data_IF_182518165902
#
_entry.id   IF_182518165902
#
_cell.length_a   1.000
_cell.length_b   1.000
_cell.length_c   1.000
_cell.angle_alpha   90.00
_cell.angle_beta   90.00
_cell.angle_gamma   90.00
#
_symmetry.space_group_name_H-M   'P 1'
#
loop_
_entity.id
_entity.type
_entity.pdbx_description
1 polymer ?
#
# COMPACT_ATOMS: atom_id res chain seq x y z
N UNK A 1 -3.09 -41.15 47.09
CA UNK A 1 -2.42 -39.66 46.70
C UNK A 1 -2.85 -39.79 45.29
N UNK A 2 -3.55 -38.45 44.90
CA UNK A 2 -4.13 -38.18 43.71
C UNK A 2 -4.60 -36.95 43.23
N UNK A 3 -5.16 -36.25 44.21
CA UNK A 3 -5.86 -35.36 44.07
C UNK A 3 -4.83 -33.76 43.70
N UNK A 4 -3.72 -33.58 44.45
CA UNK A 4 -2.68 -32.51 43.90
C UNK A 4 -2.48 -32.37 42.94
N UNK A 5 -2.07 -33.17 42.05
CA UNK A 5 -1.21 -33.02 40.64
C UNK A 5 -2.42 -32.66 39.71
N UNK A 6 -3.63 -33.40 39.53
CA UNK A 6 -4.63 -32.76 38.87
C UNK A 6 -4.96 -31.27 38.72
N UNK A 7 -5.29 -30.84 40.39
CA UNK A 7 -5.51 -29.72 40.59
C UNK A 7 -4.65 -28.88 39.73
N UNK A 8 -3.29 -29.10 39.70
CA UNK A 8 -2.03 -28.32 39.45
C UNK A 8 -1.78 -28.40 37.71
N UNK A 9 -1.78 -29.07 37.03
CA UNK A 9 -2.43 -29.22 35.70
C UNK A 9 -3.11 -28.33 35.20
N UNK A 10 -4.47 -28.42 35.94
CA UNK A 10 -5.84 -27.52 35.31
C UNK A 10 -5.21 -26.13 35.43
N UNK A 11 -5.07 -25.75 37.20
CA UNK A 11 -4.32 -24.44 36.93
C UNK A 11 -3.52 -23.96 36.00
N UNK A 12 -2.45 -24.73 35.69
CA UNK A 12 -1.13 -24.74 34.39
C UNK A 12 -2.18 -24.22 32.82
N UNK A 13 -3.01 -25.56 32.75
CA UNK A 13 -3.98 -24.89 31.19
C UNK A 13 -4.74 -23.66 31.29
N UNK A 14 -5.23 -23.60 32.38
CA UNK A 14 -5.91 -22.41 32.46
C UNK A 14 -5.69 -21.25 32.56
N UNK A 15 -4.31 -20.99 32.90
CA UNK A 15 -3.56 -20.17 33.03
C UNK A 15 -2.68 -19.88 31.86
N UNK A 16 -2.10 -20.64 31.11
CA UNK A 16 -1.55 -20.80 29.59
C UNK A 16 -3.08 -20.30 28.65
N UNK A 17 -4.05 -20.64 28.80
CA UNK A 17 -5.19 -20.00 27.88
C UNK A 17 -5.86 -18.74 28.35
N UNK A 18 -5.51 -18.13 29.33
CA UNK A 18 -6.22 -16.55 29.46
C UNK A 18 -4.36 -15.80 29.41
N UNK A 19 -3.35 -16.29 29.18
CA UNK A 19 -1.91 -15.62 28.69
C UNK A 19 -2.60 -15.58 27.36
N UNK A 20 -3.13 -16.63 26.42
CA UNK A 20 -3.21 -16.45 25.13
C UNK A 20 -4.45 -15.51 24.87
N UNK A 21 -5.66 -15.53 25.45
CA UNK A 21 -6.62 -14.64 25.25
C UNK A 21 -6.78 -13.09 25.71
N UNK A 22 -5.03 -13.02 26.08
CA UNK A 22 -5.35 -11.03 26.71
C UNK A 22 -4.10 -10.51 25.30
N UNK A 23 -3.89 -11.60 24.28
CA UNK A 23 -4.00 -10.94 23.04
C UNK A 23 -4.84 -10.23 22.58
N UNK A 24 -5.13 -9.06 23.36
CA UNK A 24 -5.94 -8.20 22.69
C UNK A 24 -5.44 -7.18 21.10
N UNK A 25 -6.35 -8.28 20.12
CA UNK A 25 -6.26 -7.11 18.77
C UNK A 25 -7.09 -5.50 18.65
N UNK A 26 -6.89 -4.93 19.44
CA UNK A 26 -6.77 -3.52 19.85
C UNK A 26 -7.07 -2.92 17.76
N UNK A 27 -7.60 -3.59 17.08
CA UNK A 27 -7.63 -3.21 15.55
C UNK A 27 -8.55 -2.53 15.07
N UNK A 28 -9.18 -1.84 16.12
CA UNK A 28 -10.29 -1.18 15.49
C UNK A 28 -10.29 0.38 15.39
N UNK A 29 -8.89 1.05 15.59
CA UNK A 29 -8.41 2.43 14.19
C UNK A 29 -8.21 1.75 13.34
N UNK A 30 -9.38 2.09 11.88
CA UNK A 30 -8.84 2.01 10.59
C UNK A 30 -8.00 2.50 10.90
N UNK A 31 -6.59 2.20 10.08
CA UNK A 31 -5.03 2.25 10.12
C UNK A 31 -5.44 3.38 9.06
N UNK A 32 -5.85 4.68 9.11
CA UNK A 32 -5.63 5.47 8.24
C UNK A 32 -4.23 5.23 7.81
N UNK A 33 -3.43 4.62 6.07
CA UNK A 33 -2.83 4.43 5.87
C UNK A 33 -1.77 5.95 6.01
N UNK A 34 -0.87 5.74 7.07
CA UNK A 34 0.49 7.48 7.00
C UNK A 34 0.43 7.35 5.81
N UNK A 35 0.62 8.92 5.33
CA UNK A 35 -0.12 9.05 4.12
C UNK A 35 1.45 8.63 3.06
N UNK A 36 1.23 7.79 2.14
CA UNK A 36 2.66 7.56 1.29
C UNK A 36 3.73 8.89 1.83
N UNK A 37 4.56 7.94 1.92
CA UNK A 37 5.61 9.29 1.55
C UNK A 37 6.16 9.12 -0.15
N UNK A 38 5.11 9.77 -0.57
CA UNK A 38 5.80 9.77 -1.75
C UNK A 38 6.94 11.07 -2.27
N UNK A 39 7.67 10.18 -3.13
CA UNK A 39 9.06 10.62 -3.63
C UNK A 39 8.45 12.10 -4.29
N UNK A 40 9.08 12.92 -5.27
CA UNK A 40 8.75 14.01 -5.72
C UNK A 40 8.81 13.47 -7.50
N UNK A 41 7.69 13.04 -7.94
CA UNK A 41 7.71 12.16 -8.89
C UNK A 41 7.08 13.37 -10.34
N UNK A 42 7.13 14.48 -9.71
CA UNK A 42 6.86 15.03 -10.91
C UNK A 42 7.19 15.29 -12.60
N UNK A 43 8.38 14.84 -12.59
CA UNK A 43 8.83 14.31 -14.02
C UNK A 43 7.97 13.33 -14.79
N UNK A 44 7.58 12.41 -13.70
CA UNK A 44 6.32 11.24 -14.09
C UNK A 44 5.59 11.98 -14.97
N UNK A 45 5.22 13.37 -14.64
CA UNK A 45 3.92 13.98 -15.01
C UNK A 45 3.40 14.64 -16.06
N UNK A 46 4.61 14.54 -16.89
CA UNK A 46 5.20 15.63 -17.95
C UNK A 46 4.56 14.27 -19.40
N UNK A 47 3.21 14.42 -19.61
CA UNK A 47 2.39 13.26 -20.60
C UNK A 47 2.23 14.02 -21.57
N UNK A 48 2.24 15.67 -21.51
CA UNK A 48 1.52 16.13 -22.62
C UNK A 48 2.65 15.66 -24.20
N UNK A 49 3.17 15.37 -24.18
CA UNK A 49 4.09 15.10 -24.96
C UNK A 49 4.06 13.45 -25.52
N UNK A 50 3.42 13.22 -27.05
CA UNK A 50 3.34 12.02 -27.70
C UNK A 50 4.69 11.43 -27.67
N UNK A 51 4.99 10.08 -26.92
CA UNK A 51 3.63 9.04 -27.16
C UNK A 51 3.70 9.00 -25.73
N UNK A 52 3.12 10.04 -24.36
CA UNK A 52 2.58 9.61 -23.34
C UNK A 52 3.54 8.91 -22.68
N UNK A 53 4.94 8.97 -22.96
CA UNK A 53 5.99 7.85 -21.92
C UNK A 53 6.74 8.58 -20.93
N UNK A 54 6.69 7.81 -19.71
CA UNK A 54 7.57 8.30 -19.03
C UNK A 54 8.55 8.74 -19.40
N UNK A 55 9.43 9.82 -18.55
CA UNK A 55 10.86 10.39 -18.66
C UNK A 55 11.61 9.13 -18.43
N UNK A 56 12.64 8.43 -18.65
CA UNK A 56 13.68 7.87 -18.27
C UNK A 56 13.88 7.60 -16.54
N UNK A 57 13.56 9.10 -16.10
CA UNK A 57 14.13 9.15 -14.61
C UNK A 57 12.84 8.62 -13.90
N UNK A 58 11.62 8.43 -14.56
CA UNK A 58 10.73 7.81 -13.82
C UNK A 58 10.98 6.44 -13.11
N UNK A 59 10.97 5.87 -14.00
CA UNK A 59 10.68 4.22 -13.32
C UNK A 59 11.68 4.06 -12.12
N UNK A 60 13.37 4.32 -12.60
CA UNK A 60 14.22 4.26 -11.33
C UNK A 60 13.07 4.77 -9.85
N UNK A 61 12.82 5.94 -9.84
CA UNK A 61 11.52 6.64 -8.63
C UNK A 61 10.62 5.60 -8.03
N UNK A 62 9.87 5.27 -9.08
CA UNK A 62 8.80 4.17 -8.25
C UNK A 62 9.52 3.01 -8.20
N UNK A 63 10.53 2.40 -8.51
CA UNK A 63 11.32 1.11 -8.59
C UNK A 63 11.49 0.84 -6.87
N UNK A 64 11.91 1.91 -6.21
CA UNK A 64 11.97 1.97 -5.13
C UNK A 64 10.85 1.94 -3.67
N UNK A 65 9.33 2.18 -4.47
CA UNK A 65 8.34 1.82 -3.63
C UNK A 65 7.51 1.36 -4.20
N UNK A 66 6.56 0.39 -2.80
CA UNK A 66 6.09 -0.58 -2.54
C UNK A 66 4.40 -0.27 -3.90
N UNK A 67 4.14 -1.32 -4.49
CA UNK A 67 3.18 -1.19 -5.99
C UNK A 67 2.15 -0.23 -5.57
N UNK A 68 1.39 -0.54 -4.09
CA UNK A 68 0.67 0.00 -3.61
C UNK A 68 0.55 1.65 -3.35
N UNK A 69 2.08 2.16 -2.85
CA UNK A 69 2.37 3.74 -2.74
C UNK A 69 2.59 4.60 -4.01
N UNK A 70 3.27 3.50 -4.74
CA UNK A 70 3.80 4.02 -6.22
C UNK A 70 2.19 4.31 -6.92
N UNK A 71 1.74 3.36 -6.81
CA UNK A 71 0.19 4.12 -7.79
C UNK A 71 -0.34 5.26 -7.02
N UNK A 72 -0.52 4.74 -5.39
CA UNK A 72 -1.21 6.30 -4.74
C UNK A 72 -0.52 7.37 -5.24
N UNK A 73 1.18 8.11 -5.34
CA UNK A 73 1.75 9.03 -5.39
C UNK A 73 1.86 9.16 -6.72
N UNK A 74 1.58 8.29 -7.62
CA UNK A 74 1.33 8.96 -9.20
C UNK A 74 0.09 9.52 -9.38
N UNK A 75 -1.62 8.63 -8.85
CA UNK A 75 -2.19 9.39 -8.64
C UNK A 75 -2.11 11.20 -8.23
N UNK A 76 -1.64 11.04 -7.24
CA UNK A 76 -1.57 12.28 -7.17
C UNK A 76 -0.78 13.59 -7.68
N UNK A 77 0.16 12.65 -8.82
CA UNK A 77 0.76 13.70 -8.93
C UNK A 77 0.52 13.85 -10.41
N UNK A 78 -0.57 12.86 -10.79
CA UNK A 78 -1.01 13.40 -11.93
C UNK A 78 -2.60 13.96 -11.99
N UNK A 79 -2.90 13.49 -10.93
CA UNK A 79 -4.18 14.78 -10.38
C UNK A 79 -3.81 16.01 -10.23
N UNK A 80 -2.48 16.52 -9.80
CA UNK A 80 -2.15 17.61 -9.57
C UNK A 80 -1.82 18.41 -10.98
N UNK A 81 -1.18 17.80 -12.06
CA UNK A 81 -0.58 17.96 -13.73
C UNK A 81 -1.54 18.07 -14.19
N UNK A 82 -2.94 17.56 -14.05
CA UNK A 82 -4.09 17.24 -15.12
C UNK A 82 -5.45 18.21 -14.55
N UNK A 83 -4.71 18.91 -13.67
CA UNK A 83 -6.02 19.84 -12.67
C UNK A 83 -7.42 19.56 -13.24
N UNK A 84 -7.36 17.97 -13.02
CA UNK A 84 -8.91 17.83 -12.52
C UNK A 84 -9.74 17.57 -13.62
N UNK A 85 -9.34 17.82 -14.86
CA UNK A 85 -9.80 17.33 -16.09
C UNK A 85 -10.09 15.49 -16.03
N UNK A 86 -11.33 15.14 -16.46
CA UNK A 86 -11.77 13.63 -16.26
C UNK A 86 -11.12 13.28 -17.57
N UNK A 87 -9.82 13.15 -17.57
CA UNK A 87 -9.27 11.71 -18.10
C UNK A 87 -8.76 10.92 -17.05
N UNK A 88 -9.26 9.65 -17.89
CA UNK A 88 -9.07 8.33 -17.21
C UNK A 88 -7.40 8.14 -16.37
N UNK A 89 -6.71 8.70 -15.34
CA UNK A 89 -5.86 8.54 -14.67
C UNK A 89 -5.45 6.97 -14.27
N UNK A 90 -6.42 6.30 -14.54
CA UNK A 90 -6.26 5.02 -13.95
C UNK A 90 -5.65 4.49 -15.43
N UNK A 91 -5.77 4.97 -16.38
CA UNK A 91 -5.07 3.98 -18.06
C UNK A 91 -3.74 5.08 -18.08
N UNK A 92 -3.36 6.28 -17.84
CA UNK A 92 -2.19 6.71 -17.30
C UNK A 92 -0.98 6.32 -16.79
N UNK A 93 -1.83 6.03 -15.54
CA UNK A 93 -1.46 4.93 -14.39
C UNK A 93 -0.86 3.82 -14.81
N UNK A 94 -1.56 2.67 -15.89
CA UNK A 94 -1.17 1.47 -16.54
C UNK A 94 -0.20 1.82 -17.25
N UNK A 95 -0.57 2.94 -18.40
CA UNK A 95 0.63 3.07 -19.15
C UNK A 95 2.11 2.94 -18.41
N UNK A 96 2.22 3.81 -17.75
CA UNK A 96 3.15 4.40 -16.72
C UNK A 96 3.70 2.97 -16.26
N UNK A 97 3.34 1.89 -15.39
CA UNK A 97 3.47 0.84 -14.87
C UNK A 97 4.14 0.34 -15.84
N UNK A 98 3.33 0.06 -16.89
CA UNK A 98 3.71 -0.79 -18.32
C UNK A 98 4.41 -0.38 -18.75
N UNK A 99 5.12 0.55 -19.32
CA UNK A 99 6.08 1.46 -19.53
C UNK A 99 7.22 0.71 -18.53
N UNK A 100 7.45 0.83 -17.80
CA UNK A 100 8.55 0.65 -16.08
C UNK A 100 8.37 -0.87 -16.29
N UNK A 101 7.81 -1.75 -16.78
CA UNK A 101 8.27 -3.28 -16.64
C UNK A 101 7.63 -3.92 -15.12
N UNK A 102 6.35 -2.93 -15.03
CA UNK A 102 5.21 -3.34 -13.61
C UNK A 102 4.49 -4.28 -14.07
N UNK A 103 3.91 -5.69 -13.08
CA UNK A 103 3.04 -6.10 -13.64
C UNK A 103 1.75 -5.28 -13.91
N UNK A 104 0.69 -5.79 -14.50
CA UNK A 104 -0.03 -4.79 -14.96
C UNK A 104 -1.56 -4.94 -13.83
N UNK A 105 -1.83 -4.14 -13.47
CA UNK A 105 -1.86 -3.95 -12.09
C UNK A 105 -2.90 -3.02 -12.21
N UNK A 106 -4.63 -3.24 -12.36
CA UNK A 106 -5.42 -1.95 -12.53
C UNK A 106 -5.39 -1.34 -11.22
N UNK A 107 -4.89 -0.14 -10.96
CA UNK A 107 -5.08 0.72 -9.95
C UNK A 107 -6.14 1.80 -10.36
N UNK A 108 -7.21 2.02 -9.16
CA UNK A 108 -8.26 3.35 -9.58
C UNK A 108 -7.87 4.28 -8.84
N UNK A 109 -7.66 5.01 -9.21
CA UNK A 109 -7.25 6.43 -8.47
C UNK A 109 -8.26 6.50 -8.40
N UNK A 110 -8.83 7.39 -7.00
CA UNK A 110 -10.02 7.73 -6.02
C UNK A 110 -9.81 9.23 -6.22
#
# INVERSE_FOLDING_TARGET
>A
MGSKSVSSIALMLSLNLLFFSLVSCNTLTPATPAPPKCPNLQVCADIFLHPFLPHHNCCPLISGLVDLDAAVCLCDVLKLNLGGISLNLDILVNILLNTCERTPTTYHCK
#
